data_IF_638437879116
#
_entry.id   IF_638437879116
#
_cell.length_a   1.000
_cell.length_b   1.000
_cell.length_c   1.000
_cell.angle_alpha   90.00
_cell.angle_beta   90.00
_cell.angle_gamma   90.00
#
_symmetry.space_group_name_H-M   'P 1'
#
loop_
_entity.id
_entity.type
_entity.pdbx_description
1 polymer ?
#
# COMPACT_ATOMS: atom_id res chain seq x y z
N UNK A 1 -3.61 -10.48 -36.17
CA UNK A 1 -2.81 -10.58 -34.83
C UNK A 1 -3.53 -10.17 -33.17
N UNK A 2 -2.95 -10.79 -32.73
CA UNK A 2 -3.98 -10.33 -31.24
C UNK A 2 -2.91 -9.63 -30.48
N UNK A 3 -3.06 -8.45 -29.74
CA UNK A 3 -2.42 -7.81 -28.99
C UNK A 3 -3.03 -7.61 -27.78
N UNK A 4 -2.71 -7.85 -26.68
CA UNK A 4 -3.00 -7.78 -24.75
C UNK A 4 -2.85 -6.54 -24.47
N UNK A 5 -4.03 -5.81 -23.67
CA UNK A 5 -4.08 -4.77 -23.23
C UNK A 5 -4.17 -4.57 -21.75
N UNK A 6 -3.46 -3.66 -21.25
CA UNK A 6 -3.14 -3.33 -19.77
C UNK A 6 -3.54 -2.54 -19.40
N UNK A 7 -5.00 -1.94 -19.04
CA UNK A 7 -4.95 -1.01 -18.16
C UNK A 7 -4.62 -0.11 -16.64
N UNK A 8 -4.54 1.00 -16.65
CA UNK A 8 -4.04 1.91 -15.33
C UNK A 8 -5.67 2.66 -15.46
N UNK A 9 -6.37 2.51 -14.16
CA UNK A 9 -7.44 3.15 -13.91
C UNK A 9 -7.14 4.79 -13.36
N UNK A 10 -5.95 5.05 -12.38
CA UNK A 10 -5.83 6.43 -11.65
C UNK A 10 -4.56 6.22 -11.60
N UNK A 11 -3.93 7.75 -11.64
CA UNK A 11 -2.23 7.91 -11.70
C UNK A 11 -1.96 7.40 -10.08
N UNK A 12 -0.76 6.27 -10.59
CA UNK A 12 -0.08 5.76 -9.46
C UNK A 12 -0.66 4.46 -9.72
N UNK A 13 -1.70 3.94 -9.76
CA UNK A 13 -2.50 2.49 -9.98
C UNK A 13 -1.23 1.88 -11.21
N UNK A 14 -1.27 0.38 -10.71
CA UNK A 14 -0.34 -0.59 -11.58
C UNK A 14 -1.51 -0.86 -12.87
N UNK A 15 -0.94 -1.04 -14.10
CA UNK A 15 -1.27 -1.59 -14.93
C UNK A 15 -1.98 -2.66 -15.03
N UNK A 16 -3.44 -2.98 -14.83
CA UNK A 16 -3.76 -4.56 -14.78
C UNK A 16 -4.34 -5.31 -16.28
N UNK A 17 -4.08 -6.16 -16.31
CA UNK A 17 -4.61 -6.69 -18.04
C UNK A 17 -6.28 -6.63 -18.27
N UNK A 18 -6.81 -5.78 -18.85
CA UNK A 18 -7.70 -5.92 -19.48
C UNK A 18 -8.66 -6.62 -20.06
N UNK A 19 -7.86 -7.52 -20.66
CA UNK A 19 -8.09 -8.43 -22.23
C UNK A 19 -7.31 -8.05 -23.54
N UNK A 20 -7.77 -8.31 -24.39
CA UNK A 20 -7.00 -8.53 -26.04
C UNK A 20 -7.82 -7.53 -27.09
N UNK A 21 -7.01 -7.46 -28.11
CA UNK A 21 -7.87 -6.60 -29.29
C UNK A 21 -6.84 -7.39 -30.48
N UNK A 22 -7.90 -7.68 -31.36
CA UNK A 22 -7.70 -7.91 -33.10
C UNK A 22 -7.24 -6.76 -33.87
N UNK A 23 -5.45 -6.74 -34.51
CA UNK A 23 -5.64 -5.84 -35.38
C UNK A 23 -4.51 -5.86 -36.61
N UNK A 24 -3.69 -6.17 -37.10
CA UNK A 24 -2.79 -5.75 -37.75
C UNK A 24 -1.65 -5.47 -37.70
N UNK A 25 -1.69 -3.67 -37.05
CA UNK A 25 -0.93 -3.22 -36.73
C UNK A 25 -0.68 -3.03 -35.48
N UNK A 26 0.41 -1.97 -35.06
CA UNK A 26 0.45 -1.13 -33.41
C UNK A 26 -0.32 0.07 -33.14
N UNK A 27 -0.79 0.20 -34.61
CA UNK A 27 -1.19 1.79 -34.65
C UNK A 27 -3.02 1.72 -34.30
N UNK A 28 -2.96 0.65 -35.39
CA UNK A 28 -4.63 0.11 -35.63
C UNK A 28 -5.21 -0.94 -34.02
N UNK A 29 -3.68 -1.58 -33.35
CA UNK A 29 -4.61 -1.78 -32.08
C UNK A 29 -4.51 -1.02 -30.85
N UNK A 30 -3.75 0.18 -30.60
CA UNK A 30 -3.79 1.04 -29.60
C UNK A 30 -5.25 1.98 -29.93
N UNK A 31 -5.83 2.32 -31.33
CA UNK A 31 -6.58 2.98 -31.73
C UNK A 31 -7.88 2.14 -30.98
N UNK A 32 -8.01 0.34 -31.13
CA UNK A 32 -8.63 -0.30 -30.41
C UNK A 32 -9.21 -0.58 -29.40
N UNK A 33 -7.65 -0.60 -28.68
CA UNK A 33 -7.46 -0.36 -27.25
C UNK A 33 -8.34 0.55 -26.31
N UNK A 34 -8.00 1.49 -26.79
CA UNK A 34 -9.20 2.99 -26.25
C UNK A 34 -10.48 2.85 -26.68
N UNK A 35 -10.44 2.56 -27.89
CA UNK A 35 -12.18 2.44 -28.14
C UNK A 35 -12.99 1.55 -27.28
N UNK A 36 -12.32 -0.14 -27.04
CA UNK A 36 -12.53 -1.58 -26.19
C UNK A 36 -12.30 -1.06 -25.40
N UNK A 37 -11.11 -0.51 -24.06
CA UNK A 37 -11.11 -0.88 -23.00
C UNK A 37 -11.26 0.81 -22.01
N UNK A 38 -11.21 1.70 -22.63
CA UNK A 38 -11.27 3.63 -22.52
C UNK A 38 -12.15 4.13 -22.26
N UNK A 39 -13.30 4.21 -23.22
CA UNK A 39 -14.66 5.07 -23.93
C UNK A 39 -15.13 4.82 -22.31
N UNK A 40 -16.08 3.95 -21.55
CA UNK A 40 -17.28 4.21 -21.01
C UNK A 40 -16.12 4.22 -19.74
N UNK A 41 -14.88 3.66 -18.83
CA UNK A 41 -14.00 4.05 -17.80
C UNK A 41 -12.75 4.74 -18.13
N UNK A 42 -12.72 5.98 -18.39
CA UNK A 42 -11.71 6.21 -18.35
C UNK A 42 -10.35 5.60 -17.83
N UNK A 43 -9.33 6.01 -18.43
CA UNK A 43 -8.26 5.28 -18.35
C UNK A 43 -6.81 6.20 -18.21
N UNK A 44 -6.11 6.30 -17.06
CA UNK A 44 -5.04 6.99 -16.93
C UNK A 44 -3.90 6.93 -18.06
N UNK A 45 -4.02 5.31 -18.53
CA UNK A 45 -3.06 4.82 -19.34
C UNK A 45 -3.12 3.83 -19.85
N UNK A 46 -3.05 2.97 -20.86
CA UNK A 46 -3.07 2.09 -21.65
C UNK A 46 -1.59 1.75 -22.28
N UNK A 47 -1.56 -0.08 -22.06
CA UNK A 47 -0.04 -0.80 -22.39
C UNK A 47 -0.88 -1.28 -23.43
N UNK A 48 -0.47 -1.52 -24.57
CA UNK A 48 -0.93 -2.44 -25.84
C UNK A 48 0.60 -3.12 -26.45
N UNK A 49 0.58 -4.49 -26.37
CA UNK A 49 1.79 -5.52 -26.29
C UNK A 49 1.03 -6.57 -27.63
N UNK A 50 1.83 -6.81 -28.09
CA UNK A 50 1.68 -8.10 -29.33
C UNK A 50 1.98 -8.98 -28.58
N UNK A 51 0.61 -9.83 -28.71
CA UNK A 51 0.67 -11.40 -28.21
C UNK A 51 2.16 -12.81 -27.81
N UNK A 52 2.77 -11.99 -28.97
CA UNK A 52 3.46 -13.46 -29.26
C UNK A 52 4.85 -12.62 -28.36
N UNK A 53 5.07 -11.17 -28.03
CA UNK A 53 6.32 -10.80 -27.40
C UNK A 53 5.82 -11.21 -25.77
N UNK A 54 4.88 -11.39 -25.53
CA UNK A 54 4.86 -12.01 -24.11
C UNK A 54 5.01 -13.47 -23.60
N UNK A 55 6.13 -13.60 -23.20
CA UNK A 55 6.58 -14.59 -23.02
C UNK A 55 5.80 -15.16 -20.89
N UNK A 56 5.50 -16.08 -20.64
CA UNK A 56 4.95 -17.11 -19.54
C UNK A 56 6.01 -17.41 -19.14
N UNK A 57 6.45 -17.23 -17.42
CA UNK A 57 7.66 -18.35 -16.75
C UNK A 57 6.08 -18.96 -15.50
N UNK A 58 6.65 -20.05 -15.95
CA UNK A 58 5.89 -21.09 -15.00
C UNK A 58 6.88 -20.96 -13.32
N UNK A 59 6.29 -21.35 -11.94
CA UNK A 59 6.65 -21.51 -11.15
C UNK A 59 6.67 -23.03 -10.46
N UNK A 60 5.86 -24.05 -11.51
CA UNK A 60 6.04 -24.93 -10.99
C UNK A 60 7.20 -26.07 -12.19
N UNK A 61 8.05 -24.71 -12.82
CA UNK A 61 9.22 -25.38 -13.98
C UNK A 61 10.07 -25.60 -12.92
N UNK A 62 11.05 -26.55 -13.02
CA UNK A 62 12.19 -26.99 -12.26
C UNK A 62 13.57 -25.87 -12.71
N UNK A 63 13.36 -25.71 -13.55
CA UNK A 63 14.15 -24.63 -14.07
C UNK A 63 14.29 -23.12 -13.68
N UNK A 64 12.99 -22.80 -13.10
CA UNK A 64 13.17 -21.62 -12.75
C UNK A 64 12.94 -21.45 -11.68
N UNK A 65 14.16 -20.73 -11.02
CA UNK A 65 13.96 -19.92 -9.91
C UNK A 65 13.44 -18.65 -9.22
N UNK A 66 11.84 -18.96 -8.64
CA UNK A 66 11.49 -17.61 -8.71
C UNK A 66 11.89 -17.20 -7.02
N UNK A 67 12.79 -16.08 -7.28
CA UNK A 67 12.97 -15.49 -5.94
C UNK A 67 12.50 -14.27 -5.49
N UNK A 68 12.04 -14.27 -4.26
CA UNK A 68 11.73 -12.87 -3.56
C UNK A 68 10.61 -13.45 -2.51
N UNK A 69 11.34 -13.98 -1.22
CA UNK A 69 10.98 -13.34 0.04
C UNK A 69 10.98 -11.97 0.24
N UNK A 70 10.27 -11.03 -0.24
CA UNK A 70 10.61 -9.56 0.16
C UNK A 70 10.49 -9.68 1.74
N UNK A 71 11.78 -10.05 2.60
CA UNK A 71 11.67 -9.53 3.90
C UNK A 71 11.73 -8.36 3.84
N UNK A 72 10.54 -7.58 3.92
CA UNK A 72 10.25 -6.28 3.87
C UNK A 72 10.58 -5.84 5.28
N UNK A 73 11.63 -6.21 5.82
CA UNK A 73 12.54 -5.53 6.74
C UNK A 73 13.00 -4.21 6.95
N UNK A 74 12.99 -3.60 5.48
CA UNK A 74 13.33 -2.12 5.43
C UNK A 74 11.90 -1.45 5.98
N UNK A 75 10.80 -2.01 6.31
CA UNK A 75 9.45 -1.35 6.05
C UNK A 75 9.23 -1.41 7.95
N UNK A 76 10.06 -2.16 8.64
CA UNK A 76 10.02 -1.93 9.89
C UNK A 76 10.78 -0.46 10.71
N UNK A 77 10.00 0.72 11.51
CA UNK A 77 10.31 1.56 11.79
C UNK A 77 11.43 1.48 13.45
N UNK A 78 12.29 0.54 12.93
CA UNK A 78 13.18 0.03 14.43
C UNK A 78 14.45 0.19 14.27
N UNK A 79 14.51 1.08 13.70
CA UNK A 79 16.12 2.20 13.91
C UNK A 79 15.83 2.97 14.68
N UNK A 80 14.66 3.47 15.37
CA UNK A 80 15.33 4.17 16.92
C UNK A 80 16.23 3.03 17.95
N UNK A 81 17.27 3.34 17.91
CA UNK A 81 18.25 2.53 19.25
C UNK A 81 17.43 2.80 20.43
N UNK A 82 16.79 2.04 20.50
CA UNK A 82 16.37 2.25 22.43
C UNK A 82 17.55 2.11 23.32
N UNK A 83 18.42 2.75 23.47
CA UNK A 83 19.47 3.29 24.07
C UNK A 83 19.28 3.54 25.36
N UNK A 84 19.54 3.12 26.54
CA UNK A 84 18.97 3.34 28.23
C UNK A 84 18.66 5.05 28.57
N UNK A 85 18.61 5.87 27.50
CA UNK A 85 18.21 7.24 27.54
C UNK A 85 16.99 7.47 27.35
N UNK A 86 16.29 6.17 26.26
CA UNK A 86 15.24 6.36 26.38
C UNK A 86 14.07 5.84 27.12
N UNK A 87 14.72 4.68 27.34
CA UNK A 87 13.85 3.35 28.71
C UNK A 87 13.92 4.59 30.14
N UNK A 88 14.83 5.45 30.23
CA UNK A 88 14.81 6.27 31.22
C UNK A 88 13.93 7.37 31.32
N UNK A 89 13.56 8.01 30.18
CA UNK A 89 12.59 9.05 29.69
C UNK A 89 10.91 8.49 29.90
N UNK A 90 11.01 7.53 29.15
CA UNK A 90 9.62 6.87 29.19
C UNK A 90 9.09 6.45 30.85
N UNK A 91 10.45 5.99 31.32
CA UNK A 91 10.10 5.88 32.95
C UNK A 91 9.52 7.05 33.94
N UNK A 92 10.65 8.07 33.54
CA UNK A 92 10.09 9.66 34.20
C UNK A 92 8.74 10.20 33.80
N UNK A 93 8.49 9.68 32.54
CA UNK A 93 7.01 10.43 31.82
C UNK A 93 5.95 9.83 32.14
N UNK A 94 5.97 8.35 32.33
CA UNK A 94 4.90 7.36 32.96
C UNK A 94 4.98 7.72 34.96
N UNK A 95 6.12 8.21 35.51
CA UNK A 95 5.90 8.33 36.80
C UNK A 95 5.33 9.56 36.86
N UNK A 96 5.65 10.49 36.03
CA UNK A 96 4.85 12.00 35.84
C UNK A 96 3.03 12.58 35.61
N UNK A 97 3.13 11.18 34.94
CA UNK A 97 1.55 10.82 34.33
C UNK A 97 0.79 10.52 35.59
N UNK A 98 1.31 9.36 36.29
CA UNK A 98 0.94 8.38 37.41
C UNK A 98 0.74 9.52 38.97
N UNK A 99 1.83 10.42 38.98
CA UNK A 99 1.13 11.48 39.92
C UNK A 99 0.35 12.36 39.54
N UNK A 100 0.37 13.37 38.32
CA UNK A 100 -0.51 14.00 37.64
C UNK A 100 -2.40 13.61 38.05
N UNK A 101 -2.21 12.22 37.54
CA UNK A 101 -3.54 11.34 37.89
C UNK A 101 -4.21 11.34 39.45
N UNK A 102 -2.98 10.91 40.23
CA UNK A 102 -3.59 10.39 41.56
C UNK A 102 -3.63 12.26 41.68
N UNK A 103 -3.16 13.42 41.64
CA UNK A 103 -3.48 14.47 42.25
C UNK A 103 -4.71 14.87 41.63
N UNK A 104 -5.34 14.43 40.30
CA UNK A 104 -6.50 15.14 40.15
C UNK A 104 -7.51 13.99 40.39
N UNK A 105 -7.18 13.10 41.28
CA UNK A 105 -8.18 12.23 41.93
C UNK A 105 -8.61 12.62 43.23
N UNK A 106 -7.12 13.00 43.72
CA UNK A 106 -7.26 13.69 45.11
C UNK A 106 -8.20 14.94 45.19
N UNK A 107 -7.97 15.98 44.17
CA UNK A 107 -8.72 17.14 43.78
C UNK A 107 -10.54 16.83 43.39
N UNK A 108 -10.67 16.04 42.77
CA UNK A 108 -11.77 15.20 42.35
C UNK A 108 -12.67 14.93 43.60
N UNK A 109 -11.99 14.22 44.76
CA UNK A 109 -12.53 13.59 45.99
C UNK A 109 -12.55 15.05 47.08
N UNK A 110 -11.91 15.82 46.59
CA UNK A 110 -12.30 17.11 47.35
C UNK A 110 -13.20 17.77 46.85
N UNK A 111 -13.30 18.12 45.80
CA UNK A 111 -14.38 18.60 44.99
C UNK A 111 -15.77 18.27 45.50
N UNK A 112 -15.99 16.74 45.29
CA UNK A 112 -17.37 15.90 45.84
C UNK A 112 -18.10 16.36 47.36
N UNK A 113 -17.21 17.21 47.89
CA UNK A 113 -18.16 17.09 49.20
C UNK A 113 -19.10 18.83 49.11
N UNK A 114 -19.22 19.78 48.30
CA UNK A 114 -19.98 20.70 48.45
C UNK A 114 -21.21 20.71 47.67
N UNK A 115 -22.25 20.06 47.38
CA UNK A 115 -23.33 20.25 46.73
C UNK A 115 -24.37 18.78 47.33
N UNK A 116 -25.63 19.21 48.77
CA UNK A 116 -26.60 18.96 49.04
C UNK A 116 -26.67 19.87 50.13
N UNK A 117 -27.26 20.99 50.00
CA UNK A 117 -27.88 21.59 51.18
C UNK A 117 -28.61 23.27 50.19
#
# INVERSE_FOLDING_TARGET
MIWEVFRQEKRKDYHVHAGNVHAPNRELAEQFAQVMHARRKPATSLWVVPKSEISEVDADDERVAMGGTTQKEYRWATNYSTDETFAEEIADSQREQEAAEAERDRQAASSGSGGDS
#
